data_IF_588907129058
#
_entry.id   IF_588907129058
#
_cell.length_a   1.000
_cell.length_b   1.000
_cell.length_c   1.000
_cell.angle_alpha   90.00
_cell.angle_beta   90.00
_cell.angle_gamma   90.00
#
_symmetry.space_group_name_H-M   'P 1'
#
loop_
_entity.id
_entity.type
_entity.pdbx_description
1 polymer ?
#
# COMPACT_ATOMS: atom_id res chain seq x y z
N UNK A 1 35.75 -14.38 -15.40
CA UNK A 1 35.23 -15.02 -14.23
C UNK A 1 34.54 -14.18 -13.22
N UNK A 2 34.93 -13.44 -12.29
CA UNK A 2 33.43 -12.73 -11.31
C UNK A 2 32.67 -11.86 -12.17
N UNK A 3 32.97 -10.86 -13.18
CA UNK A 3 31.62 -10.42 -13.72
C UNK A 3 30.46 -11.48 -13.94
N UNK A 4 30.78 -12.79 -14.04
CA UNK A 4 29.65 -13.50 -14.21
C UNK A 4 29.01 -13.89 -13.13
N UNK A 5 29.97 -14.05 -12.23
CA UNK A 5 29.05 -14.80 -11.13
C UNK A 5 28.07 -13.24 -10.50
N UNK A 6 28.81 -12.30 -10.79
CA UNK A 6 27.94 -11.08 -10.30
C UNK A 6 26.20 -10.63 -11.12
N UNK A 7 26.26 -11.12 -12.39
CA UNK A 7 25.35 -11.30 -13.57
C UNK A 7 24.50 -12.26 -12.70
N UNK A 8 25.18 -13.62 -12.72
CA UNK A 8 23.91 -14.62 -12.12
C UNK A 8 23.42 -14.17 -10.37
N UNK A 9 24.10 -13.59 -10.08
CA UNK A 9 23.60 -13.22 -8.59
C UNK A 9 22.61 -12.18 -8.18
N UNK A 10 22.68 -10.78 -9.33
CA UNK A 10 21.82 -9.74 -9.71
C UNK A 10 20.44 -10.50 -10.63
N UNK A 11 21.02 -11.36 -11.18
CA UNK A 11 19.69 -12.25 -12.06
C UNK A 11 19.30 -12.79 -11.24
N UNK A 12 19.67 -13.62 -10.28
CA UNK A 12 18.87 -14.40 -8.72
C UNK A 12 18.42 -13.63 -7.84
N UNK A 13 18.70 -12.21 -7.37
CA UNK A 13 17.99 -11.55 -6.86
C UNK A 13 16.82 -10.78 -7.55
N UNK A 14 17.01 -10.51 -8.65
CA UNK A 14 15.93 -9.76 -9.68
C UNK A 14 15.06 -10.80 -9.17
N UNK A 15 15.19 -11.85 -9.95
CA UNK A 15 13.85 -12.82 -9.49
C UNK A 15 13.13 -13.52 -8.93
N UNK A 16 14.23 -13.54 -7.37
CA UNK A 16 13.80 -13.66 -5.72
C UNK A 16 12.71 -12.57 -5.27
N UNK A 17 13.34 -11.55 -5.78
CA UNK A 17 12.19 -9.95 -5.66
C UNK A 17 11.54 -9.66 -6.75
N UNK A 18 11.45 -9.80 -7.75
CA UNK A 18 10.06 -10.02 -8.23
C UNK A 18 9.21 -11.08 -8.58
N UNK A 19 9.23 -12.21 -7.74
CA UNK A 19 8.61 -13.30 -7.44
C UNK A 19 7.91 -12.90 -5.68
N UNK A 20 8.46 -12.65 -4.78
CA UNK A 20 8.23 -11.66 -3.90
C UNK A 20 6.97 -10.17 -3.87
N UNK A 21 7.32 -9.94 -5.08
CA UNK A 21 6.64 -8.56 -5.10
C UNK A 21 5.36 -9.34 -6.03
N UNK A 22 5.34 -10.51 -6.62
CA UNK A 22 3.92 -11.10 -7.40
C UNK A 22 2.95 -12.04 -6.40
N UNK A 23 3.52 -12.42 -5.13
CA UNK A 23 2.76 -12.85 -4.35
C UNK A 23 2.27 -12.08 -3.56
N UNK A 24 3.05 -10.82 -3.19
CA UNK A 24 2.51 -9.31 -2.47
C UNK A 24 1.48 -9.24 -3.63
N UNK A 25 1.39 -8.82 -4.95
CA UNK A 25 0.48 -8.19 -5.50
C UNK A 25 -0.72 -9.19 -5.79
N UNK A 26 -0.22 -10.31 -5.78
CA UNK A 26 -2.01 -11.02 -5.56
C UNK A 26 -2.41 -11.63 -3.94
N UNK A 27 -2.13 -11.25 -3.12
CA UNK A 27 -2.03 -11.19 -2.01
C UNK A 27 -3.60 -9.36 -1.93
N UNK A 28 -2.83 -8.74 -2.41
CA UNK A 28 -3.69 -7.28 -2.28
C UNK A 28 -4.86 -7.73 -3.59
N UNK A 29 -4.60 -7.75 -4.72
CA UNK A 29 -5.73 -8.63 -5.37
C UNK A 29 -6.89 -9.23 -4.98
N UNK A 30 -6.82 -9.96 -4.03
CA UNK A 30 -7.45 -11.32 -3.76
C UNK A 30 -8.51 -10.61 -2.33
N UNK A 31 -8.00 -9.46 -1.93
CA UNK A 31 -8.53 -8.60 -0.79
C UNK A 31 -9.10 -8.10 -1.75
N UNK A 32 -8.61 -6.99 -2.70
CA UNK A 32 -9.95 -6.23 -3.82
C UNK A 32 -10.94 -6.99 -4.00
N UNK A 33 -10.87 -8.40 -4.62
CA UNK A 33 -11.73 -9.35 -5.01
C UNK A 33 -12.84 -9.78 -3.66
N UNK A 34 -12.52 -9.65 -2.51
CA UNK A 34 -13.10 -10.08 -1.52
C UNK A 34 -14.01 -8.98 -1.01
N UNK A 35 -13.45 -7.85 -0.77
CA UNK A 35 -14.01 -6.69 -0.63
C UNK A 35 -15.19 -6.08 -1.84
N UNK A 36 -15.05 -6.87 -2.94
CA UNK A 36 -16.70 -6.33 -3.66
C UNK A 36 -17.51 -7.62 -3.28
N UNK A 37 -16.63 -9.28 -3.25
CA UNK A 37 -17.97 -9.68 -2.83
C UNK A 37 -18.49 -9.46 -1.83
N UNK A 38 -18.01 -9.04 -0.81
CA UNK A 38 -18.34 -8.62 0.43
C UNK A 38 -19.42 -7.72 0.26
N UNK A 39 -19.20 -6.26 -1.09
CA UNK A 39 -20.14 -5.02 -1.09
C UNK A 39 -21.23 -5.62 -2.14
N UNK A 40 -21.08 -6.85 -2.87
CA UNK A 40 -22.49 -6.92 -3.79
C UNK A 40 -23.44 -7.92 -2.51
N UNK A 41 -22.68 -8.76 -1.73
CA UNK A 41 -23.78 -9.61 -0.63
C UNK A 41 -24.22 -8.57 0.41
N UNK A 42 -23.97 -7.39 0.16
CA UNK A 42 -24.81 -6.19 1.33
C UNK A 42 -25.76 -5.95 0.49
N UNK A 43 -25.42 -5.09 -0.42
CA UNK A 43 -26.27 -5.18 -1.97
C UNK A 43 -27.35 -5.71 -1.55
N UNK A 44 -27.09 -7.16 -2.31
CA UNK A 44 -28.31 -8.00 -1.61
C UNK A 44 -29.14 -8.28 -0.71
N UNK A 45 -28.06 -8.17 0.32
CA UNK A 45 -29.00 -7.85 1.74
C UNK A 45 -29.94 -6.82 2.28
N UNK A 46 -29.34 -5.71 1.24
CA UNK A 46 -30.43 -4.65 1.57
C UNK A 46 -31.73 -4.83 0.45
N UNK A 47 -31.41 -5.36 -0.49
CA UNK A 47 -32.69 -5.66 -1.54
C UNK A 47 -33.51 -6.38 -0.36
N UNK A 48 -33.41 -7.61 0.00
CA UNK A 48 -33.80 -8.45 0.75
C UNK A 48 -34.24 -7.89 2.16
N UNK A 49 -34.62 -6.61 2.70
CA UNK A 49 -34.10 -5.91 3.83
C UNK A 49 -35.72 -5.28 3.34
N UNK A 50 -35.59 -4.42 2.10
CA UNK A 50 -37.34 -3.50 1.08
C UNK A 50 -38.25 -4.66 1.35
N UNK A 51 -37.90 -6.23 1.29
CA UNK A 51 -38.85 -7.10 0.96
C UNK A 51 -39.44 -7.68 2.16
N UNK A 52 -38.38 -7.64 3.35
CA UNK A 52 -39.26 -7.88 4.68
C UNK A 52 -40.15 -6.97 5.14
N UNK A 53 -41.53 -7.46 5.70
CA UNK A 53 -42.31 -6.41 6.22
C UNK A 53 -42.12 -5.48 7.47
N UNK A 54 -42.47 -4.29 7.83
CA UNK A 54 -42.01 -3.61 8.34
C UNK A 54 -42.29 -3.87 9.91
N UNK A 55 -42.90 -4.82 10.42
CA UNK A 55 -43.34 -5.27 12.02
C UNK A 55 -41.53 -5.80 12.33
N UNK A 56 -40.98 -6.84 11.50
CA UNK A 56 -39.33 -7.03 11.89
C UNK A 56 -39.00 -6.30 11.15
N UNK A 57 -38.72 -5.55 10.17
CA UNK A 57 -37.25 -4.46 9.69
C UNK A 57 -36.68 -3.80 10.85
N UNK A 58 -37.12 -3.68 11.94
CA UNK A 58 -36.44 -2.50 12.69
C UNK A 58 -34.66 -3.20 12.97
N UNK A 59 -34.85 -4.23 13.86
CA UNK A 59 -33.72 -4.90 13.97
C UNK A 59 -32.73 -4.95 12.66
N UNK A 60 -33.38 -5.66 11.62
CA UNK A 60 -32.44 -5.43 10.23
C UNK A 60 -31.60 -4.54 9.82
N UNK A 61 -32.32 -3.19 9.97
CA UNK A 61 -32.29 -1.64 9.49
C UNK A 61 -31.46 -1.65 10.52
N UNK A 62 -30.83 -2.02 11.66
CA UNK A 62 -30.07 -1.52 12.74
C UNK A 62 -29.04 -2.19 12.73
N UNK A 63 -28.82 -3.59 11.84
CA UNK A 63 -27.65 -4.39 11.42
C UNK A 63 -27.22 -3.32 10.39
N UNK A 64 -27.76 -3.25 9.17
CA UNK A 64 -27.59 -2.75 7.88
C UNK A 64 -27.22 -1.38 7.93
N UNK A 65 -26.74 -0.90 8.75
CA UNK A 65 -26.06 0.23 9.59
C UNK A 65 -24.70 0.67 9.95
N UNK A 66 -24.80 -1.14 10.43
CA UNK A 66 -23.32 -1.37 11.59
C UNK A 66 -22.57 -1.69 10.37
N UNK A 67 -23.21 -2.89 9.26
CA UNK A 67 -22.43 -3.14 8.26
C UNK A 67 -21.78 -2.44 6.83
N UNK A 68 -22.78 -1.13 7.15
CA UNK A 68 -22.16 0.03 5.75
C UNK A 68 -21.33 0.85 6.83
N UNK A 69 -21.09 1.26 7.74
CA UNK A 69 -20.38 1.21 8.42
C UNK A 69 -18.72 0.89 8.48
N UNK A 70 -18.85 -0.51 9.01
CA UNK A 70 -18.09 -1.20 9.00
C UNK A 70 -17.15 -1.49 7.59
N UNK A 71 -17.91 -1.65 6.82
CA UNK A 71 -17.42 -1.58 5.66
C UNK A 71 -17.03 -0.43 5.03
N UNK A 72 -17.65 0.60 5.30
CA UNK A 72 -16.76 1.89 5.16
C UNK A 72 -15.23 2.06 5.79
N UNK A 73 -15.21 1.44 6.48
CA UNK A 73 -13.83 1.90 7.39
C UNK A 73 -12.94 0.65 6.81
N UNK A 74 -13.73 -0.66 6.71
CA UNK A 74 -12.65 -1.49 5.72
C UNK A 74 -11.90 -1.46 4.28
N UNK A 75 -12.76 -0.30 3.77
CA UNK A 75 -12.54 0.36 2.28
C UNK A 75 -11.11 1.42 2.57
N UNK A 76 -11.62 1.96 3.70
CA UNK A 76 -10.74 2.78 4.47
C UNK A 76 -9.25 2.87 4.65
N UNK A 77 -9.34 1.71 5.59
CA UNK A 77 -8.86 0.81 6.21
C UNK A 77 -7.07 0.07 4.62
N UNK A 78 -8.47 -0.24 4.23
CA UNK A 78 -7.65 -0.98 2.34
C UNK A 78 -6.75 -0.06 1.88
N UNK A 79 -7.54 1.26 1.69
CA UNK A 79 -6.91 2.26 0.69
C UNK A 79 -5.86 2.49 1.75
N UNK A 80 -5.62 2.91 2.74
CA UNK A 80 -4.35 3.70 3.67
C UNK A 80 -3.53 2.19 3.59
N UNK A 81 -3.72 1.15 3.55
CA UNK A 81 -2.98 -0.17 3.09
C UNK A 81 -1.83 0.20 2.47
N UNK A 82 -2.71 -0.15 0.88
CA UNK A 82 -2.21 0.35 -0.09
C UNK A 82 -1.79 1.43 -0.38
N UNK A 83 -1.85 2.50 0.22
CA UNK A 83 -1.24 3.88 -0.06
C UNK A 83 0.45 3.58 0.78
N UNK A 84 0.32 2.99 1.61
CA UNK A 84 1.87 3.00 2.53
C UNK A 84 2.20 1.79 1.99
N UNK A 85 2.00 0.66 1.39
CA UNK A 85 2.40 -0.58 0.36
C UNK A 85 3.41 0.24 -0.94
N UNK A 86 2.59 1.63 -1.50
CA UNK A 86 3.26 2.30 -2.51
C UNK A 86 4.48 2.72 -1.84
N UNK A 87 4.29 3.38 -0.78
CA UNK A 87 5.35 4.11 -0.24
C UNK A 87 6.54 3.39 0.15
N UNK A 88 6.53 2.09 0.90
CA UNK A 88 7.76 1.31 1.08
C UNK A 88 8.12 0.70 0.09
N UNK A 89 7.74 0.37 -0.92
CA UNK A 89 7.95 0.06 -2.30
C UNK A 89 8.79 0.81 -2.88
N UNK A 90 8.56 2.10 -3.04
CA UNK A 90 8.96 3.65 -3.62
C UNK A 90 10.54 3.87 -2.73
N UNK A 91 10.08 3.75 -1.13
CA UNK A 91 11.46 3.94 -0.41
C UNK A 91 12.88 2.96 -0.77
N UNK A 92 11.92 1.44 -0.90
CA UNK A 92 13.02 0.78 -1.38
C UNK A 92 13.79 0.94 -2.76
N UNK A 93 13.02 1.42 -3.60
CA UNK A 93 13.05 1.59 -4.88
C UNK A 93 14.18 2.81 -4.95
N UNK A 94 14.15 3.93 -3.98
CA UNK A 94 15.04 5.06 -3.94
C UNK A 94 15.74 4.76 -2.84
N UNK A 95 16.68 3.81 -3.03
CA UNK A 95 18.16 3.40 -2.65
C UNK A 95 18.26 4.62 -1.77
N UNK A 96 18.37 4.66 -0.45
CA UNK A 96 19.21 5.76 0.44
C UNK A 96 20.52 6.67 0.12
N UNK A 97 20.18 7.07 -0.57
CA UNK A 97 20.83 8.39 -0.62
C UNK A 97 20.68 9.86 0.74
N UNK A 98 20.24 9.50 1.55
CA UNK A 98 20.34 10.28 2.89
C UNK A 98 20.76 10.67 3.39
N UNK A 99 22.36 10.14 3.13
CA UNK A 99 23.72 10.48 3.68
C UNK A 99 24.41 11.69 2.82
N UNK A 100 23.83 11.79 1.80
CA UNK A 100 24.68 13.26 0.77
C UNK A 100 24.49 14.45 1.14
N UNK A 101 23.47 14.91 1.88
CA UNK A 101 23.00 16.09 1.85
C UNK A 101 23.84 16.65 2.83
N UNK A 102 24.12 16.14 4.23
CA UNK A 102 24.65 17.42 5.03
C UNK A 102 26.65 17.27 4.73
N UNK A 103 26.96 16.38 3.84
CA UNK A 103 28.30 16.36 3.55
C UNK A 103 28.66 17.39 2.40
N UNK A 104 27.27 18.06 1.73
CA UNK A 104 27.44 18.47 0.20
C UNK A 104 27.48 20.17 0.76
N UNK A 105 26.12 20.17 1.93
CA UNK A 105 26.26 21.88 2.62
C UNK A 105 27.46 22.25 3.74
N UNK A 106 28.25 20.80 4.19
CA UNK A 106 29.27 21.53 4.84
C UNK A 106 30.42 22.19 3.37
N UNK A 107 30.45 20.93 2.78
CA UNK A 107 31.28 21.53 1.52
C UNK A 107 31.07 22.47 1.21
N UNK A 108 30.03 23.46 0.42
CA UNK A 108 29.39 24.82 0.47
C UNK A 108 29.61 25.53 1.43
N UNK A 109 29.56 25.47 2.78
CA UNK A 109 29.85 26.12 3.62
C UNK A 109 31.16 26.46 3.55
N UNK A 110 32.14 25.45 4.00
CA UNK A 110 33.52 25.74 3.43
C UNK A 110 34.36 26.72 2.40
N UNK A 111 33.68 26.11 1.07
CA UNK A 111 34.09 26.63 0.05
C UNK A 111 33.12 28.38 0.21
N UNK A 112 32.16 28.84 0.74
CA UNK A 112 32.20 30.33 0.61
C UNK A 112 32.62 31.21 2.16
N UNK A 113 33.26 30.24 3.13
CA UNK A 113 34.05 30.68 4.09
C UNK A 113 35.83 31.18 3.17
N UNK A 114 36.09 30.01 2.50
CA UNK A 114 37.02 30.01 1.50
C UNK A 114 37.19 31.68 0.24
N UNK A 115 36.06 32.01 0.00
CA UNK A 115 35.66 32.99 -0.53
C UNK A 115 35.36 34.26 0.02
N UNK A 116 35.47 34.44 0.96
CA UNK A 116 35.20 35.71 1.80
C UNK A 116 36.30 35.80 2.81
N UNK A 117 37.50 35.11 2.65
CA UNK A 117 39.13 35.78 3.09
C UNK A 117 39.96 36.19 2.06
N UNK A 118 39.54 36.36 0.71
CA UNK A 118 40.36 36.63 -0.61
C UNK A 118 39.77 38.34 -0.53
#
# INVERSE_FOLDING_TARGET
>A
MVCFSFVVRAQLYWLFHNSISDEKKQMVANVEKQLEEARELLEQMELEVREIPPQSRGMYSSRMRSYKQEMGKLEADFKRSRIAYSDEVRNELLGDDGNSSENQVLLLLHFKKKKKCE
#
